data_IF_967481498400
#
_entry.id   IF_967481498400
#
_cell.length_a   1.000
_cell.length_b   1.000
_cell.length_c   1.000
_cell.angle_alpha   90.00
_cell.angle_beta   90.00
_cell.angle_gamma   90.00
#
_symmetry.space_group_name_H-M   'P 1'
#
loop_
_entity.id
_entity.type
_entity.pdbx_description
1 polymer ?
#
# COMPACT_ATOMS: atom_id res chain seq x y z
N UNK A 1 -12.51 13.68 12.43
CA UNK A 1 -11.83 14.51 11.42
C UNK A 1 -12.19 14.24 9.54
N UNK A 2 -12.18 14.93 9.18
CA UNK A 2 -12.88 15.02 7.51
C UNK A 2 -12.00 15.77 6.19
N UNK A 3 -10.80 15.36 5.92
CA UNK A 3 -9.80 16.78 5.29
C UNK A 3 -9.56 16.29 4.30
N UNK A 4 -10.02 17.12 2.71
CA UNK A 4 -9.79 16.95 1.48
C UNK A 4 -8.55 15.88 1.21
N UNK A 5 -8.65 14.93 0.33
CA UNK A 5 -7.34 14.33 0.21
C UNK A 5 -6.05 14.42 -0.52
N UNK A 6 -6.26 15.57 -0.96
CA UNK A 6 -5.45 16.36 -1.89
C UNK A 6 -4.63 17.31 -0.67
N UNK A 7 -5.35 17.93 -0.30
CA UNK A 7 -4.58 19.32 0.61
C UNK A 7 -4.25 18.86 1.60
N UNK A 8 -4.56 17.42 2.31
CA UNK A 8 -3.93 16.85 3.51
C UNK A 8 -2.29 16.43 2.99
N UNK A 9 -2.54 15.78 1.67
CA UNK A 9 -1.25 15.47 1.34
C UNK A 9 0.03 16.45 0.92
N UNK A 10 -1.06 17.68 0.24
CA UNK A 10 0.10 18.60 0.10
C UNK A 10 0.60 19.39 1.44
N UNK A 11 -0.31 19.70 2.87
CA UNK A 11 0.15 20.48 4.09
C UNK A 11 0.58 19.38 4.61
N UNK A 12 0.77 18.27 5.22
CA UNK A 12 1.16 17.34 5.94
C UNK A 12 2.41 15.97 5.55
N UNK A 13 2.20 15.76 4.90
CA UNK A 13 3.32 14.60 3.83
C UNK A 13 4.58 15.34 4.04
N UNK A 14 5.44 15.25 4.82
CA UNK A 14 6.90 15.71 4.74
C UNK A 14 7.51 14.95 3.78
N UNK A 15 8.53 15.73 2.82
CA UNK A 15 9.01 15.15 1.83
C UNK A 15 10.20 14.10 2.04
N UNK A 16 10.39 13.28 2.61
CA UNK A 16 11.53 12.29 3.36
C UNK A 16 10.59 11.21 4.32
N UNK A 17 9.44 10.33 3.04
CA UNK A 17 9.23 9.46 4.15
C UNK A 17 8.99 8.44 3.51
N UNK A 18 8.75 7.30 4.47
CA UNK A 18 8.48 5.93 3.64
C UNK A 18 6.95 5.56 4.15
N UNK A 19 6.12 5.47 2.69
CA UNK A 19 4.48 5.23 2.96
C UNK A 19 4.75 4.30 2.31
N UNK A 20 4.00 3.36 3.18
CA UNK A 20 3.19 2.12 2.63
C UNK A 20 0.94 2.13 2.39
N UNK A 21 0.94 1.86 1.05
CA UNK A 21 -0.37 2.04 0.86
C UNK A 21 -0.69 0.36 2.18
N UNK A 22 -1.95 0.34 2.06
CA UNK A 22 -2.63 -0.74 3.31
C UNK A 22 -4.33 -1.06 2.82
N UNK A 23 -4.76 -2.04 2.85
CA UNK A 23 -6.51 -2.61 2.25
C UNK A 23 -6.43 -3.50 1.70
N UNK A 24 -7.92 -3.22 1.25
CA UNK A 24 -8.31 -5.06 0.56
C UNK A 24 -8.12 -4.46 -0.99
N UNK A 25 -8.55 -5.30 -1.69
CA UNK A 25 -8.37 -5.03 -3.33
C UNK A 25 -9.72 -4.55 -3.94
N UNK A 26 -9.26 -3.38 -5.00
CA UNK A 26 -10.85 -2.69 -4.98
C UNK A 26 -10.76 -1.44 -4.15
N UNK A 27 -9.48 -0.42 -3.75
CA UNK A 27 -10.02 0.30 -2.10
C UNK A 27 -8.98 1.44 -2.77
N UNK A 28 -9.06 1.50 -4.11
CA UNK A 28 -7.89 2.27 -4.85
C UNK A 28 -6.86 2.64 -4.20
N UNK A 29 -5.99 2.13 -3.75
CA UNK A 29 -4.69 1.66 -3.27
C UNK A 29 -3.85 2.69 -4.43
N UNK A 30 -3.85 2.46 -5.53
CA UNK A 30 -2.82 3.00 -6.64
C UNK A 30 -3.01 4.20 -6.75
N UNK A 31 -4.59 4.46 -7.23
CA UNK A 31 -4.73 5.65 -7.44
C UNK A 31 -4.45 6.43 -6.50
N UNK A 32 -4.52 6.28 -5.20
CA UNK A 32 -4.10 7.32 -3.86
C UNK A 32 -2.54 7.27 -3.77
N UNK A 33 -1.91 6.18 -4.23
CA UNK A 33 -0.40 6.36 -4.70
C UNK A 33 -0.52 7.28 -6.07
N UNK A 34 -0.72 7.23 -7.07
CA UNK A 34 -0.74 8.17 -8.19
C UNK A 34 -0.66 9.65 -7.47
N UNK A 35 -1.88 9.65 -6.88
CA UNK A 35 -2.40 11.39 -6.49
C UNK A 35 -1.24 11.80 -5.61
N UNK A 36 -0.87 11.09 -4.52
CA UNK A 36 0.41 11.26 -3.35
C UNK A 36 1.51 12.04 -4.71
N UNK A 37 1.77 11.08 -5.55
CA UNK A 37 3.50 11.23 -6.34
C UNK A 37 3.00 11.89 -7.37
N UNK A 38 1.56 12.81 -7.34
CA UNK A 38 1.71 13.84 -8.77
C UNK A 38 1.81 15.11 -7.83
N UNK A 39 1.57 15.34 -6.31
CA UNK A 39 1.17 16.40 -5.69
C UNK A 39 3.04 16.27 -5.46
N UNK A 40 3.67 15.38 -4.47
CA UNK A 40 4.88 15.13 -3.79
C UNK A 40 6.47 14.65 -4.74
N UNK A 41 6.28 14.11 -5.74
CA UNK A 41 7.00 13.47 -6.51
C UNK A 41 7.60 12.43 -5.78
N UNK A 42 7.06 11.63 -5.05
CA UNK A 42 7.35 9.88 -4.88
C UNK A 42 7.22 9.14 -5.72
N UNK A 43 8.88 8.63 -5.66
CA UNK A 43 8.65 6.88 -6.73
C UNK A 43 7.85 6.09 -5.74
N UNK A 44 7.31 5.29 -7.03
CA UNK A 44 6.01 4.57 -6.84
C UNK A 44 6.84 3.21 -6.68
N UNK A 45 6.52 1.98 -5.72
CA UNK A 45 7.13 0.79 -6.24
C UNK A 45 5.90 -0.38 -6.11
N UNK A 46 5.18 -0.55 -7.12
CA UNK A 46 4.10 -1.25 -6.65
C UNK A 46 4.78 -2.92 -7.22
N UNK A 47 3.87 -3.74 -6.42
CA UNK A 47 4.12 -4.87 -5.95
C UNK A 47 3.46 -6.04 -7.56
N UNK A 48 2.68 -5.51 -8.15
CA UNK A 48 1.71 -5.75 -9.33
C UNK A 48 2.78 -5.98 -10.73
N UNK A 49 3.48 -4.51 -10.75
CA UNK A 49 4.68 -4.67 -11.61
C UNK A 49 6.10 -4.84 -11.07
N UNK A 50 6.42 -5.52 -10.49
CA UNK A 50 7.78 -5.84 -9.87
C UNK A 50 7.38 -7.61 -9.91
N UNK A 51 6.01 -8.07 -9.41
CA UNK A 51 5.89 -9.72 -10.00
C UNK A 51 5.84 -9.70 -11.44
N UNK A 52 5.57 -9.11 -12.20
CA UNK A 52 5.69 -9.09 -13.83
C UNK A 52 7.28 -9.56 -14.35
N UNK A 53 8.36 -8.63 -13.55
CA UNK A 53 9.70 -8.83 -13.59
C UNK A 53 10.47 -10.04 -12.96
N UNK A 54 9.51 -10.32 -11.52
CA UNK A 54 10.11 -11.24 -10.80
C UNK A 54 10.08 -12.60 -11.40
N UNK A 55 8.88 -12.77 -11.67
CA UNK A 55 8.31 -13.85 -12.18
C UNK A 55 7.48 -13.71 -13.75
N UNK A 56 8.65 -13.47 -14.47
CA UNK A 56 8.54 -13.25 -15.82
C UNK A 56 8.59 -14.11 -16.61
N UNK A 57 8.80 -15.72 -16.05
CA UNK A 57 8.15 -17.17 -16.82
C UNK A 57 7.75 -17.36 -17.03
N UNK A 58 6.29 -17.12 -15.88
CA UNK A 58 5.27 -17.62 -15.07
C UNK A 58 4.06 -17.06 -15.66
N UNK A 59 3.25 -17.83 -15.54
CA UNK A 59 1.67 -17.15 -15.99
C UNK A 59 1.08 -16.45 -14.01
N UNK A 60 1.44 -15.57 -14.17
CA UNK A 60 1.10 -14.53 -12.92
C UNK A 60 -0.50 -14.35 -12.65
N UNK A 61 -1.29 -15.10 -13.53
CA UNK A 61 -2.72 -15.15 -13.25
C UNK A 61 -3.36 -16.58 -12.93
N UNK A 62 -2.51 -17.50 -13.20
CA UNK A 62 -2.48 -18.97 -12.97
C UNK A 62 -2.78 -18.90 -10.78
N UNK A 63 -3.99 -19.45 -10.41
CA UNK A 63 -4.17 -19.41 -9.33
C UNK A 63 -3.09 -20.22 -8.27
N UNK A 64 -2.63 -21.38 -8.88
CA UNK A 64 -1.25 -21.80 -8.29
C UNK A 64 -0.19 -20.82 -7.91
N UNK A 65 0.06 -20.18 -8.75
CA UNK A 65 1.24 -18.99 -8.75
C UNK A 65 1.18 -18.15 -7.99
N UNK A 66 0.02 -17.45 -8.37
CA UNK A 66 -0.88 -16.36 -7.33
C UNK A 66 -1.10 -16.34 -5.85
N UNK A 67 -1.34 -17.65 -5.32
CA UNK A 67 -1.62 -18.05 -4.27
C UNK A 67 -0.32 -18.52 -3.73
N UNK A 68 0.70 -18.84 -4.30
CA UNK A 68 1.73 -19.41 -3.68
C UNK A 68 2.84 -18.41 -2.99
N UNK A 69 2.81 -18.65 -1.67
CA UNK A 69 3.28 -17.62 -0.62
C UNK A 69 4.82 -17.27 -0.67
N UNK A 70 5.75 -18.54 -1.45
CA UNK A 70 7.05 -18.21 -1.46
C UNK A 70 7.20 -17.02 -2.52
N UNK A 71 6.29 -17.28 -3.91
CA UNK A 71 6.50 -16.84 -5.03
C UNK A 71 5.94 -14.80 -4.57
N UNK A 72 5.40 -14.92 -3.89
CA UNK A 72 4.47 -13.68 -2.85
C UNK A 72 6.06 -12.85 -2.12
N UNK A 73 6.58 -13.61 -1.45
CA UNK A 73 7.72 -13.26 -0.50
C UNK A 73 8.67 -12.84 -1.50
N UNK A 74 9.23 -13.42 -2.53
CA UNK A 74 10.26 -12.91 -3.46
C UNK A 74 9.73 -11.40 -3.90
N UNK A 75 8.79 -11.15 -4.10
CA UNK A 75 8.48 -9.61 -5.37
C UNK A 75 8.16 -8.74 -3.54
N UNK A 76 7.79 -8.99 -2.72
CA UNK A 76 7.98 -8.40 -1.17
C UNK A 76 9.46 -7.96 -0.90
N UNK A 77 10.26 -9.38 -1.38
CA UNK A 77 11.65 -8.95 -1.16
C UNK A 77 12.82 -8.33 -2.10
N UNK A 78 11.94 -8.01 -3.34
CA UNK A 78 12.77 -6.99 -4.29
C UNK A 78 12.30 -5.66 -4.15
N UNK A 79 10.96 -5.95 -3.70
CA UNK A 79 10.14 -3.88 -3.45
C UNK A 79 11.19 -3.61 -2.25
N UNK A 80 11.38 -4.21 -1.33
CA UNK A 80 12.15 -3.81 -0.30
C UNK A 80 13.35 -3.61 -0.27
N UNK A 81 14.36 -4.24 -1.22
CA UNK A 81 15.20 -4.09 -1.58
C UNK A 81 15.48 -2.82 -2.32
N UNK A 82 14.02 -2.33 -3.42
CA UNK A 82 14.27 -1.35 -4.39
C UNK A 82 14.16 -0.09 -3.25
N UNK A 83 13.12 -0.25 -1.62
CA UNK A 83 12.72 0.59 -0.94
C UNK A 83 13.80 0.75 -0.29
N UNK A 84 14.77 0.26 0.12
CA UNK A 84 15.81 0.64 0.82
C UNK A 84 16.86 1.18 -0.21
N UNK A 85 17.27 1.21 -1.07
CA UNK A 85 18.17 2.03 -2.08
C UNK A 85 17.17 3.18 -2.30
N UNK A 86 16.03 3.13 -2.11
CA UNK A 86 15.44 4.89 -2.48
C UNK A 86 15.21 5.55 -1.39
N UNK A 87 15.44 5.04 -0.35
CA UNK A 87 15.20 5.45 1.28
C UNK A 87 16.68 6.43 1.87
N UNK A 88 17.33 5.69 1.15
CA UNK A 88 18.93 5.80 1.39
C UNK A 88 19.30 7.27 0.40
N UNK A 89 18.57 7.37 -0.58
CA UNK A 89 18.82 8.85 -1.38
C UNK A 89 18.10 10.32 -0.76
N UNK A 90 17.29 9.54 0.77
CA UNK A 90 16.73 10.93 1.45
C UNK A 90 15.46 11.85 0.60
N UNK A 91 14.64 10.96 -0.25
CA UNK A 91 13.62 10.96 -0.85
C UNK A 91 12.66 10.58 -0.23
N UNK A 92 11.35 10.50 -0.29
CA UNK A 92 9.91 10.06 -0.25
C UNK A 92 9.90 9.08 -1.08
N UNK A 93 9.54 8.12 -0.67
CA UNK A 93 8.95 6.79 -1.65
C UNK A 93 7.78 6.14 -1.04
N UNK A 94 6.92 5.95 -1.94
CA UNK A 94 6.07 4.89 -1.50
C UNK A 94 5.77 3.46 -2.12
N UNK A 95 5.40 2.68 -1.10
CA UNK A 95 5.34 0.90 -1.50
C UNK A 95 3.98 0.64 -1.57
N UNK A 96 3.44 0.42 -2.96
CA UNK A 96 2.15 0.56 -3.43
C UNK A 96 1.75 -1.19 -3.55
N UNK A 97 1.40 -1.77 -2.24
CA UNK A 97 0.83 -3.18 -2.18
C UNK A 97 -0.40 -2.94 -1.08
N UNK A 98 -0.87 -4.59 -0.99
CA UNK A 98 -2.23 -4.34 0.12
C UNK A 98 -1.80 -4.40 1.70
N UNK A 99 0.01 -5.05 2.12
CA UNK A 99 0.11 -4.88 3.12
C UNK A 99 -0.58 -5.52 4.39
N UNK A 100 -1.21 -6.84 3.83
CA UNK A 100 -2.30 -7.54 4.34
C UNK A 100 -1.97 -8.24 6.36
N UNK A 101 -0.66 -8.30 5.97
CA UNK A 101 -0.23 -8.94 7.39
C UNK A 101 0.85 -7.77 7.99
N UNK A 102 1.03 -8.20 9.84
CA UNK A 102 1.23 -7.10 10.33
C UNK A 102 2.77 -7.24 10.32
N UNK A 103 3.21 -8.62 9.74
CA UNK A 103 4.78 -8.75 9.35
C UNK A 103 5.14 -8.06 8.48
N UNK A 104 4.49 -8.19 7.22
CA UNK A 104 4.64 -7.27 6.09
C UNK A 104 4.82 -5.77 6.35
N UNK A 105 4.25 -5.12 7.18
CA UNK A 105 4.36 -3.73 7.97
C UNK A 105 5.72 -3.45 8.44
N UNK A 106 5.70 -4.48 9.70
CA UNK A 106 7.38 -4.72 10.40
C UNK A 106 8.47 -4.39 9.64
N UNK A 107 8.49 -4.85 8.56
CA UNK A 107 9.27 -5.27 7.29
C UNK A 107 9.26 -3.98 6.88
N UNK A 108 8.88 -3.11 6.58
CA UNK A 108 8.71 -1.93 5.98
C UNK A 108 9.30 -1.12 6.80
N UNK A 109 8.60 -0.45 7.99
CA UNK A 109 9.09 0.38 9.12
C UNK A 109 10.33 -0.15 9.56
N UNK A 110 10.98 -0.94 9.67
CA UNK A 110 12.39 -1.31 9.63
C UNK A 110 13.18 -0.38 8.75
N UNK A 111 12.74 -0.50 7.43
CA UNK A 111 13.23 0.33 6.25
C UNK A 111 13.22 1.72 6.71
N UNK A 112 12.29 2.35 7.34
CA UNK A 112 11.96 4.11 7.86
C UNK A 112 13.09 3.83 8.82
N UNK A 113 13.11 2.63 9.93
CA UNK A 113 13.88 3.28 10.95
C UNK A 113 15.56 3.23 10.52
N UNK A 114 15.98 2.35 9.97
CA UNK A 114 17.39 2.25 9.75
C UNK A 114 17.89 3.88 8.56
N UNK A 115 16.62 4.43 7.90
CA UNK A 115 16.69 5.62 7.62
C UNK A 115 16.69 6.41 8.06
N UNK A 116 16.05 6.46 9.50
CA UNK A 116 15.74 7.44 10.05
C UNK A 116 14.55 9.01 9.49
N UNK A 117 13.45 8.32 9.19
CA UNK A 117 12.59 8.49 8.38
C UNK A 117 11.23 8.60 8.61
N UNK A 118 10.56 9.44 8.77
CA UNK A 118 8.81 8.83 9.38
C UNK A 118 8.38 7.70 8.19
N UNK A 119 7.45 6.84 9.10
CA UNK A 119 6.53 5.68 8.66
C UNK A 119 5.36 6.00 8.62
N UNK A 120 4.72 6.00 7.17
CA UNK A 120 3.38 6.62 6.92
C UNK A 120 2.65 5.13 6.67
N UNK A 121 1.50 4.36 7.19
CA UNK A 121 0.31 3.87 6.49
C UNK A 121 -0.67 4.79 6.00
N UNK A 122 -0.87 4.39 4.78
CA UNK A 122 -2.30 4.45 4.39
C UNK A 122 -2.86 3.89 3.86
N UNK A 123 -4.02 3.80 4.90
CA UNK A 123 -4.97 3.11 4.90
C UNK A 123 -6.45 3.46 4.52
N UNK A 124 -6.59 2.58 2.76
CA UNK A 124 -7.58 3.16 2.46
C UNK A 124 -8.94 2.28 2.38
N UNK A 125 -10.27 3.09 2.66
CA UNK A 125 -11.59 1.94 2.72
C UNK A 125 -12.82 3.04 2.29
N UNK A 126 -13.11 1.82 1.71
CA UNK A 126 -14.68 1.58 1.68
C UNK A 126 -15.42 0.48 1.60
N UNK A 127 -16.69 0.67 1.15
CA UNK A 127 -17.60 -0.45 1.42
C UNK A 127 -17.19 -1.66 0.58
N UNK A 128 -17.47 -2.59 1.35
CA UNK A 128 -17.62 -4.15 -0.11
C UNK A 128 -17.95 -4.06 -1.53
N UNK A 129 -19.38 -3.62 -1.20
CA UNK A 129 -19.58 -3.55 -2.53
C UNK A 129 -19.28 -2.84 -3.76
N UNK A 130 -18.63 -1.50 -2.96
CA UNK A 130 -17.78 -0.65 -3.90
C UNK A 130 -16.17 -1.40 -4.23
N UNK A 131 -15.76 -2.28 -3.85
CA UNK A 131 -14.32 -2.79 -3.76
C UNK A 131 -14.98 -3.83 -4.36
N UNK A 132 -16.02 -4.77 -4.38
CA UNK A 132 -16.33 -5.77 -5.34
C UNK A 132 -16.47 -5.31 -6.76
N UNK A 133 -17.35 -4.28 -7.09
CA UNK A 133 -17.99 -3.91 -7.92
C UNK A 133 -16.60 -3.34 -9.00
N UNK A 134 -15.48 -2.67 -8.23
CA UNK A 134 -14.40 -2.22 -9.11
C UNK A 134 -13.36 -3.64 -9.36
N UNK A 135 -13.28 -4.40 -8.77
CA UNK A 135 -12.36 -5.65 -9.01
C UNK A 135 -13.26 -6.72 -10.17
N UNK A 136 -14.62 -6.69 -10.40
CA UNK A 136 -15.26 -7.08 -11.47
C UNK A 136 -15.28 -6.57 -12.60
N UNK A 137 -15.12 -5.05 -12.56
CA UNK A 137 -14.50 -4.33 -13.93
C UNK A 137 -12.99 -4.44 -14.84
N UNK A 138 -12.10 -5.06 -13.73
CA UNK A 138 -10.83 -5.33 -14.23
C UNK A 138 -10.56 -6.47 -14.78
N UNK A 139 -9.63 -6.51 -16.13
CA UNK A 139 -9.40 -7.63 -16.66
C UNK A 139 -7.90 -7.53 -17.15
N UNK A 140 -8.17 -9.02 -17.58
CA UNK A 140 -6.42 -9.11 -17.79
C UNK A 140 -5.47 -8.31 -18.85
N UNK A 141 -6.40 -7.98 -19.32
CA UNK A 141 -5.91 -7.12 -20.56
C UNK A 141 -5.22 -5.80 -20.11
N UNK A 142 -6.07 -5.33 -18.96
CA UNK A 142 -5.81 -3.47 -18.40
C UNK A 142 -5.13 -4.09 -17.35
N UNK A 143 -3.69 -4.61 -17.14
CA UNK A 143 -3.23 -5.56 -15.75
C UNK A 143 -3.01 -4.25 -14.81
N UNK A 144 -4.18 -4.13 -13.82
CA UNK A 144 -4.31 -3.17 -12.95
C UNK A 144 -3.74 -4.19 -11.69
N UNK A 145 -4.34 -5.23 -11.40
CA UNK A 145 -4.06 -5.82 -10.19
C UNK A 145 -4.09 -7.42 -10.12
N UNK A 146 -3.71 -8.50 -9.72
CA UNK A 146 -3.89 -9.82 -9.81
C UNK A 146 -5.53 -10.31 -9.24
N UNK A 147 -6.15 -9.50 -8.46
CA UNK A 147 -7.15 -9.53 -7.51
C UNK A 147 -8.62 -9.63 -8.60
N UNK A 148 -9.26 -10.49 -9.47
CA UNK A 148 -9.75 -9.96 -10.51
C UNK A 148 -11.19 -10.54 -10.12
N UNK A 149 -11.47 -11.20 -9.27
CA UNK A 149 -12.52 -11.92 -8.42
C UNK A 149 -13.36 -11.63 -6.64
N UNK A 150 -14.02 -11.82 -6.62
CA UNK A 150 -14.65 -11.57 -5.28
C UNK A 150 -13.83 -12.44 -4.50
N UNK A 151 -13.74 -13.82 -4.65
CA UNK A 151 -13.11 -15.15 -3.87
C UNK A 151 -11.48 -14.13 -3.61
N UNK A 152 -10.69 -13.62 -4.75
CA UNK A 152 -9.73 -12.77 -4.05
C UNK A 152 -9.81 -12.22 -3.35
N UNK A 153 -10.90 -10.99 -3.14
CA UNK A 153 -11.33 -10.05 -2.13
C UNK A 153 -11.36 -10.93 -0.67
N UNK A 154 -12.09 -11.49 -1.03
CA UNK A 154 -12.77 -12.29 0.42
C UNK A 154 -11.79 -13.14 1.27
N UNK A 155 -10.34 -13.67 0.26
CA UNK A 155 -9.31 -14.20 1.24
C UNK A 155 -8.54 -13.48 1.17
N UNK A 156 -8.33 -11.73 0.67
CA UNK A 156 -7.24 -11.11 1.16
C UNK A 156 -8.49 -10.74 2.80
N UNK A 157 -9.52 -10.47 2.66
CA UNK A 157 -10.73 -9.87 3.91
C UNK A 157 -9.70 -11.04 4.59
N UNK A 158 -9.70 -12.22 4.67
CA UNK A 158 -9.51 -13.40 6.04
C UNK A 158 -8.57 -13.13 6.35
N UNK A 159 -7.16 -12.64 5.52
CA UNK A 159 -6.06 -12.60 5.64
C UNK A 159 -5.49 -11.12 6.54
N UNK A 160 -6.61 -10.31 6.57
CA UNK A 160 -5.83 -8.77 6.87
C UNK A 160 -5.94 -8.80 8.49
N UNK A 161 -4.81 -8.72 8.68
CA UNK A 161 -5.02 -8.32 10.01
C UNK A 161 -4.92 -7.13 10.30
N UNK A 162 -5.91 -6.12 11.49
CA UNK A 162 -5.91 -4.62 11.99
C UNK A 162 -4.24 -4.56 12.15
N UNK A 163 -4.06 -3.19 11.42
CA UNK A 163 -3.06 -2.12 11.94
C UNK A 163 -3.04 -1.90 13.37
N UNK A 164 -1.79 -2.27 13.59
CA UNK A 164 -1.46 -2.59 15.11
C UNK A 164 -0.11 -1.57 15.38
N UNK A 165 -0.06 -0.37 15.95
CA UNK A 165 0.85 0.58 15.52
C UNK A 165 1.75 0.83 16.94
N UNK A 166 1.00 -0.26 18.57
CA UNK A 166 1.91 -0.23 19.23
C UNK A 166 2.80 -1.18 19.01
N UNK A 167 2.58 -2.73 18.52
CA UNK A 167 3.52 -2.84 18.08
C UNK A 167 4.23 -2.85 17.38
N UNK A 168 4.43 -1.98 16.50
CA UNK A 168 5.46 -1.36 15.73
C UNK A 168 6.28 -0.59 16.06
N UNK A 169 5.49 0.03 17.68
CA UNK A 169 6.55 1.08 18.43
C UNK A 169 7.42 0.55 19.36
N UNK A 170 6.99 -0.74 19.63
CA UNK A 170 7.99 -1.76 20.50
C UNK A 170 9.25 -2.14 19.39
N UNK A 171 8.71 -2.43 18.27
CA UNK A 171 10.40 -3.09 17.93
C UNK A 171 11.18 -1.85 17.21
N UNK A 172 10.57 -0.42 16.60
CA UNK A 172 11.52 0.73 16.46
C UNK A 172 11.14 2.02 17.54
N UNK A 173 11.03 2.42 18.97
CA UNK A 173 10.59 3.09 19.94
C UNK A 173 10.84 4.15 19.29
N UNK A 174 11.54 4.87 18.76
CA UNK A 174 12.29 5.84 18.05
C UNK A 174 12.01 6.70 16.67
N UNK A 175 11.08 5.41 16.01
CA UNK A 175 10.45 5.47 14.74
C UNK A 175 8.94 6.47 14.57
N UNK A 176 9.01 7.93 14.30
CA UNK A 176 7.29 8.57 14.12
C UNK A 176 6.93 7.49 13.15
N UNK A 177 5.74 7.57 13.38
CA UNK A 177 4.74 5.85 12.75
C UNK A 177 3.26 6.92 12.62
N UNK A 178 2.36 7.14 11.86
CA UNK A 178 1.47 7.74 10.88
C UNK A 178 1.10 7.10 10.79
N UNK A 179 -0.51 6.66 10.96
CA UNK A 179 -1.46 5.73 10.11
C UNK A 179 -2.56 6.84 10.22
N UNK A 180 -2.85 7.08 8.36
CA UNK A 180 -4.22 7.37 8.15
C UNK A 180 -4.99 6.75 6.89
N UNK A 181 -6.27 6.67 7.54
CA UNK A 181 -7.07 6.31 7.45
C UNK A 181 -8.00 7.66 5.86
N UNK A 182 -7.93 6.51 4.31
CA UNK A 182 -8.71 7.55 3.37
C UNK A 182 -10.13 6.29 3.16
N UNK A 183 -11.11 8.08 2.92
CA UNK A 183 -12.39 7.08 2.30
C UNK A 183 -12.27 7.28 0.65
N UNK A 184 -12.61 6.25 0.48
CA UNK A 184 -12.31 6.20 -0.91
C UNK A 184 -13.97 5.43 -1.72
N UNK A 185 -14.91 5.66 -0.87
CA UNK A 185 -15.67 5.08 -1.52
C UNK A 185 -16.45 5.61 -3.27
N UNK A 186 -16.13 6.86 -3.12
CA UNK A 186 -16.16 7.42 -4.60
C UNK A 186 -15.38 7.20 -5.24
N UNK A 187 -15.23 7.15 -7.05
CA UNK A 187 -14.27 7.03 -7.34
C UNK A 187 -13.48 8.12 -8.11
N UNK A 188 -14.00 9.32 -7.58
CA UNK A 188 -13.15 10.52 -8.30
C UNK A 188 -12.27 10.64 -7.29
N UNK A 189 -11.32 11.21 -7.23
CA UNK A 189 -9.97 11.49 -6.14
C UNK A 189 -10.46 12.66 -5.26
N UNK A 190 -10.64 13.66 -6.07
CA UNK A 190 -11.72 14.51 -5.84
C UNK A 190 -12.55 14.50 -4.44
N UNK A 191 -13.25 13.45 -4.32
CA UNK A 191 -14.14 13.15 -3.35
C UNK A 191 -13.36 12.31 -2.56
N UNK A 192 -12.02 12.52 -2.15
CA UNK A 192 -11.46 11.51 -1.41
C UNK A 192 -11.28 12.44 0.02
N UNK A 193 -11.22 11.48 0.83
CA UNK A 193 -10.99 12.55 2.93
C UNK A 193 -10.63 11.63 3.17
N UNK A 194 -9.46 12.41 4.17
CA UNK A 194 -8.53 12.13 5.16
C UNK A 194 -9.50 11.87 6.64
N UNK A 195 -10.18 10.80 6.86
CA UNK A 195 -11.44 10.10 8.14
C UNK A 195 -10.53 9.83 9.23
N UNK A 196 -9.29 9.62 9.70
CA UNK A 196 -8.66 9.11 10.55
C UNK A 196 -6.85 9.31 10.11
N UNK A 197 -6.42 9.96 11.53
CA UNK A 197 -5.10 9.93 11.79
C UNK A 197 -4.78 9.46 13.00
N UNK A 198 -3.61 8.68 13.06
CA UNK A 198 -3.15 8.40 14.48
C UNK A 198 -1.49 8.57 14.53
N UNK A 199 -1.08 8.76 15.42
CA UNK A 199 0.40 8.96 15.66
C UNK A 199 1.05 8.36 16.81
N UNK A 200 2.53 7.67 16.47
CA UNK A 200 3.05 7.05 17.60
C UNK A 200 4.28 7.51 17.69
#
# INVERSE_FOLDING_TARGET
MREPFAEFVEAELSPDILLITCGLPGTWKTETSQEISKIKGYPILRTDLIRLEVLKNEDIFDATVAGNMNKRELVYDEMFRQAENLAQKGKGVILDATFVTQKLRRRAAEIAAKNKIPFVILQTSCSEDASIARILRRTKQNYESNALTKEAYLNNKKKFDPVDLDDLKQWHPHLKIIHLTVDTELDNPEDWYIIGKEVR
#
